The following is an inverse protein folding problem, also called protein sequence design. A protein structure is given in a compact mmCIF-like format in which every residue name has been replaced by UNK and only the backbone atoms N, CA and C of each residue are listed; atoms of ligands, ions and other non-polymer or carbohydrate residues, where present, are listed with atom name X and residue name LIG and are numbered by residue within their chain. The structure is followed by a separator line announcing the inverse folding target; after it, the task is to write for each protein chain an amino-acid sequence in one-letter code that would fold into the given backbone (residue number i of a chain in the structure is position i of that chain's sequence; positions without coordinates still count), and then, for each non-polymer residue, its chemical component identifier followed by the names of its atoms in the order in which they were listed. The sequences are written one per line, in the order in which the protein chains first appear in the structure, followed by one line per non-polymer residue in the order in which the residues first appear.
data_IF_459736763322
#
_entry.id   IF_459736763322
#
_cell.length_a   1.000
_cell.length_b   1.000
_cell.length_c   1.000
_cell.angle_alpha   90.00
_cell.angle_beta   90.00
_cell.angle_gamma   90.00
#
_symmetry.space_group_name_H-M   'P 1'
#
loop_
_entity.id
_entity.type
_entity.pdbx_description
1 polymer ?
#
# COMPACT_ATOMS: atom_id res chain seq x y z
N UNK A 1 -8.48 7.62 9.00
CA UNK A 1 -7.59 6.43 8.37
C UNK A 1 -6.29 7.00 8.52
N UNK A 2 -5.72 6.28 9.82
CA UNK A 2 -4.35 6.37 10.58
C UNK A 2 -3.16 5.71 9.69
N UNK A 3 -2.30 6.36 9.69
CA UNK A 3 -0.75 5.70 9.26
C UNK A 3 0.20 5.51 10.41
N UNK A 4 0.66 4.24 10.52
CA UNK A 4 1.96 3.91 11.51
C UNK A 4 3.46 3.61 10.57
N UNK A 5 4.67 3.92 11.10
CA UNK A 5 5.55 3.90 9.98
C UNK A 5 6.30 2.87 11.11
N UNK A 6 7.02 1.91 10.69
CA UNK A 6 8.11 1.10 11.49
C UNK A 6 9.15 0.96 10.81
N UNK A 7 9.99 1.11 10.80
CA UNK A 7 11.47 0.67 10.58
C UNK A 7 12.10 -0.65 10.91
N UNK A 8 11.99 -1.58 10.33
CA UNK A 8 12.49 -2.59 10.98
C UNK A 8 13.83 -3.13 10.05
N UNK A 9 15.43 -2.09 9.71
CA UNK A 9 16.58 -2.21 8.97
C UNK A 9 16.33 -2.93 8.03
N UNK A 10 14.98 -4.23 7.83
CA UNK A 10 15.80 -4.26 6.35
C UNK A 10 14.61 -4.07 5.77
N UNK A 11 13.35 -3.33 5.97
CA UNK A 11 12.11 -3.03 5.17
C UNK A 11 11.52 -1.76 5.95
N UNK A 12 10.81 -1.15 5.92
CA UNK A 12 9.63 -0.52 5.93
C UNK A 12 8.77 -0.75 5.75
N UNK A 13 8.03 -0.41 6.93
CA UNK A 13 6.50 -0.88 7.37
C UNK A 13 5.84 0.20 7.49
N UNK A 14 4.88 0.57 6.07
CA UNK A 14 3.53 1.58 6.40
C UNK A 14 2.39 0.90 6.80
N UNK A 15 1.96 1.17 8.31
CA UNK A 15 0.57 0.19 8.24
C UNK A 15 -0.66 1.48 8.34
N UNK A 16 -1.54 0.88 7.69
CA UNK A 16 -2.54 1.58 7.50
C UNK A 16 -3.76 0.64 8.26
N UNK A 17 -4.35 1.79 8.93
CA UNK A 17 -5.98 1.46 9.75
C UNK A 17 -7.10 2.63 9.58
N UNK A 18 -8.36 2.11 9.46
CA UNK A 18 -9.72 2.35 9.01
C UNK A 18 -9.78 2.53 7.67
N UNK A 19 -10.73 3.02 7.04
CA UNK A 19 -11.26 3.20 5.59
C UNK A 19 -10.35 3.93 4.61
N UNK A 20 -10.33 3.40 3.91
CA UNK A 20 -9.36 4.38 2.54
C UNK A 20 -10.48 4.94 1.48
N UNK A 21 -10.92 6.83 1.78
CA UNK A 21 -12.49 6.53 0.88
C UNK A 21 -12.05 8.42 0.69
N UNK A 22 -11.23 8.69 0.89
CA UNK A 22 -11.07 10.52 1.14
C UNK A 22 -9.89 10.71 0.16
N UNK A 23 -10.10 11.82 -1.08
CA UNK A 23 -8.40 12.20 -1.56
C UNK A 23 -7.63 12.36 -0.55
N UNK A 24 -7.72 12.63 0.22
CA UNK A 24 -7.29 12.99 1.64
C UNK A 24 -5.52 11.63 2.01
N UNK A 25 -6.76 10.83 2.30
CA UNK A 25 -6.72 9.79 2.24
C UNK A 25 -5.81 8.82 1.66
N UNK A 26 -5.72 9.11 0.03
CA UNK A 26 -4.93 9.10 -0.94
C UNK A 26 -3.73 9.44 -1.23
N UNK A 27 -3.88 11.09 -0.71
CA UNK A 27 -2.76 12.22 -0.82
C UNK A 27 -1.42 11.50 0.52
N UNK A 28 -2.40 11.37 1.48
CA UNK A 28 -1.44 11.02 2.69
C UNK A 28 -0.66 8.87 2.17
N UNK A 29 -1.36 8.27 1.53
CA UNK A 29 -0.92 6.97 1.41
C UNK A 29 0.78 7.22 0.47
N UNK A 30 0.14 8.27 -0.59
CA UNK A 30 1.49 8.52 -1.35
C UNK A 30 2.63 9.48 -1.16
N UNK A 31 2.29 9.93 -0.26
CA UNK A 31 3.27 10.98 0.98
C UNK A 31 3.98 10.25 1.55
N UNK A 32 3.14 8.98 2.59
CA UNK A 32 3.88 7.85 3.33
C UNK A 32 4.92 7.21 2.22
N UNK A 33 4.46 6.46 1.36
CA UNK A 33 5.26 5.60 -0.09
C UNK A 33 6.30 6.47 -0.13
N UNK A 34 6.48 7.59 -1.06
CA UNK A 34 7.38 8.33 -0.85
C UNK A 34 8.41 9.47 -0.37
N UNK A 35 7.68 9.30 1.21
CA UNK A 35 9.01 9.62 2.27
C UNK A 35 9.24 8.13 2.91
N UNK A 36 9.11 7.41 2.90
CA UNK A 36 9.92 5.88 3.16
C UNK A 36 11.04 5.68 1.80
N UNK A 37 10.36 5.64 0.44
CA UNK A 37 11.19 5.68 -0.52
C UNK A 37 12.51 6.33 -0.84
N UNK A 38 12.37 7.80 -0.30
CA UNK A 38 13.40 8.82 -0.37
C UNK A 38 13.84 8.80 0.92
N UNK A 39 13.53 8.26 1.90
CA UNK A 39 14.75 7.52 3.02
C UNK A 39 15.96 7.08 3.29
N UNK A 40 15.48 5.51 2.30
CA UNK A 40 16.37 4.73 1.65
C UNK A 40 15.84 4.29 0.51
N UNK A 41 16.40 4.19 -0.58
CA UNK A 41 15.99 3.43 -1.98
C UNK A 41 16.46 2.03 -2.34
N UNK A 42 17.41 1.72 -1.26
CA UNK A 42 17.36 0.08 -1.22
C UNK A 42 16.49 -0.62 -0.34
N UNK A 43 15.58 0.29 0.49
CA UNK A 43 14.76 -0.38 1.13
C UNK A 43 13.60 -0.83 1.09
N UNK A 44 12.79 -2.39 1.22
CA UNK A 44 11.75 -2.23 0.51
C UNK A 44 10.19 -1.73 1.76
N UNK A 45 9.78 -1.87 0.83
CA UNK A 45 8.48 -1.17 1.80
C UNK A 45 7.42 -1.76 1.42
N UNK A 46 6.78 -2.73 2.35
CA UNK A 46 5.73 -2.94 3.18
C UNK A 46 4.49 -2.21 3.24
N UNK A 47 3.77 -2.23 3.07
CA UNK A 47 2.53 -1.44 2.96
C UNK A 47 1.01 -2.43 3.20
N UNK A 48 0.77 -2.44 4.77
CA UNK A 48 0.05 -3.41 5.38
C UNK A 48 -1.59 -2.21 5.55
N UNK A 49 -2.52 -2.95 5.41
CA UNK A 49 -3.93 -2.35 5.47
C UNK A 49 -4.32 -3.79 6.07
N UNK A 50 -4.86 -3.59 6.83
CA UNK A 50 -5.11 -3.84 8.33
C UNK A 50 -6.69 -4.31 8.69
N UNK A 51 -7.22 -3.38 8.54
CA UNK A 51 -8.98 -3.80 8.62
C UNK A 51 -10.01 -2.85 7.97
N UNK A 52 -9.00 -2.10 6.55
CA UNK A 52 -10.23 -1.40 5.66
C UNK A 52 -10.53 -2.69 4.45
N UNK A 53 -11.77 -2.74 4.50
CA UNK A 53 -12.44 -3.60 3.32
C UNK A 53 -12.70 -2.60 2.13
N UNK A 54 -12.58 -1.29 2.19
CA UNK A 54 -12.54 -0.55 0.48
C UNK A 54 -11.08 0.15 0.29
N UNK A 55 -10.95 -0.24 -0.79
CA UNK A 55 -9.92 1.39 -1.33
C UNK A 55 -10.26 2.04 -2.66
N UNK A 56 -9.88 3.35 -2.94
CA UNK A 56 -10.30 3.59 -3.81
C UNK A 56 -9.33 3.42 -5.41
N UNK A 57 -10.21 3.27 -6.47
CA UNK A 57 -9.19 3.16 -7.64
C UNK A 57 -8.36 4.41 -8.22
N UNK A 58 -8.42 5.65 -7.41
CA UNK A 58 -6.98 6.46 -7.83
C UNK A 58 -6.01 5.74 -6.75
N UNK A 59 -6.23 5.39 -5.59
CA UNK A 59 -5.17 4.78 -4.58
C UNK A 59 -4.34 3.43 -5.73
N UNK A 60 -5.24 2.50 -6.12
CA UNK A 60 -5.12 1.73 -6.93
C UNK A 60 -4.26 2.06 -8.02
N UNK A 61 -4.71 3.01 -8.76
CA UNK A 61 -3.90 2.92 -9.99
C UNK A 61 -2.44 3.94 -9.42
N UNK A 62 -2.34 4.35 -8.30
CA UNK A 62 -1.51 5.16 -7.73
C UNK A 62 -0.01 3.40 -7.38
N UNK A 63 -0.78 2.88 -6.55
CA UNK A 63 0.52 1.66 -6.41
C UNK A 63 0.61 1.09 -7.70
N UNK A 64 -0.22 0.96 -8.65
CA UNK A 64 0.25 0.21 -9.92
C UNK A 64 1.58 1.03 -10.08
N UNK A 65 1.33 2.35 -10.44
CA UNK A 65 2.18 3.41 -10.85
C UNK A 65 3.91 3.01 -10.16
N UNK A 66 3.79 2.97 -8.53
CA UNK A 66 5.01 2.97 -8.17
C UNK A 66 5.90 1.77 -8.05
N UNK A 67 5.02 0.62 -8.63
CA UNK A 67 5.28 -0.64 -8.69
C UNK A 67 6.00 -0.84 -10.21
N UNK A 68 5.08 -0.46 -11.00
CA UNK A 68 5.24 -0.95 -12.21
C UNK A 68 6.12 -0.42 -12.79
N UNK A 69 6.12 1.25 -13.03
CA UNK A 69 6.75 2.44 -13.70
C UNK A 69 7.86 2.59 -12.95
N UNK A 70 8.07 3.41 -11.39
CA UNK A 70 8.62 3.80 -10.70
C UNK A 70 9.36 2.59 -9.95
N UNK A 71 9.31 1.34 -10.37
CA UNK A 71 10.15 0.35 -9.86
C UNK A 71 10.44 0.42 -8.07
N UNK A 72 8.90 0.55 -7.42
CA UNK A 72 9.64 1.03 -6.27
C UNK A 72 9.59 -0.63 -5.69
N UNK A 73 10.23 -1.40 -4.35
CA UNK A 73 10.41 -2.54 -4.31
C UNK A 73 9.12 -3.07 -3.05
N UNK A 74 7.45 -2.34 -3.38
CA UNK A 74 6.31 -2.47 -2.88
C UNK A 74 5.76 -3.52 -2.51
N UNK A 75 5.25 -4.10 -1.46
CA UNK A 75 4.43 -5.36 -0.98
C UNK A 75 3.36 -4.91 -0.36
N UNK A 76 2.19 -5.17 -0.65
CA UNK A 76 0.95 -4.72 -0.15
C UNK A 76 0.47 -6.06 0.30
N UNK A 77 -0.08 -6.21 1.75
CA UNK A 77 -0.44 -6.79 2.56
C UNK A 77 -1.66 -6.11 2.64
N UNK A 78 -2.60 -7.18 2.69
CA UNK A 78 -4.63 -7.01 3.01
C UNK A 78 -4.09 -7.91 4.03
N UNK A 79 -4.88 -8.14 5.32
CA UNK A 79 -5.78 -8.88 6.39
C UNK A 79 -6.64 -9.20 6.19
N UNK A 80 -7.86 -8.15 5.53
CA UNK A 80 -9.36 -8.07 5.97
C UNK A 80 -9.60 -8.69 4.43
N UNK A 81 -10.75 -9.85 4.41
CA UNK A 81 -11.25 -10.94 3.32
C UNK A 81 -11.71 -10.31 2.15
N UNK A 82 -12.42 -9.19 2.73
CA UNK A 82 -13.49 -8.52 1.27
C UNK A 82 -12.33 -7.58 0.64
N UNK A 83 -11.69 -7.48 0.87
CA UNK A 83 -10.69 -6.28 0.39
C UNK A 83 -9.51 -7.29 -0.78
N UNK A 84 -9.35 -8.17 -0.06
CA UNK A 84 -8.68 -9.37 -0.39
C UNK A 84 -9.19 -10.46 -1.96
N UNK A 85 -10.30 -10.81 -1.63
CA UNK A 85 -11.05 -11.20 -2.70
C UNK A 85 -11.88 -9.69 -3.66
N UNK A 86 -11.81 -8.94 -3.60
CA UNK A 86 -11.74 -7.63 -4.46
C UNK A 86 -11.38 -7.68 -5.05
N UNK A 87 -9.68 -7.66 -4.85
CA UNK A 87 -8.37 -7.11 -5.32
C UNK A 87 -7.89 -8.56 -6.26
N UNK A 88 -8.68 -9.89 -5.71
CA UNK A 88 -8.50 -10.91 -6.73
C UNK A 88 -9.45 -11.10 -8.03
N UNK A 89 -10.61 -10.77 -7.28
CA UNK A 89 -11.68 -10.92 -8.99
C UNK A 89 -11.32 -9.46 -9.70
N UNK A 90 -10.16 -8.45 -9.46
CA UNK A 90 -9.77 -7.51 -10.23
C UNK A 90 -8.74 -7.81 -10.75
N UNK A 91 -8.79 -9.16 -10.75
CA UNK A 91 -6.60 -9.83 -11.00
C UNK A 91 -5.21 -8.57 -11.28
N UNK A 92 -6.04 -8.21 -9.79
CA UNK A 92 -5.32 -6.99 -8.83
C UNK A 92 -3.47 -7.90 -7.98
N UNK A 93 -3.62 -9.59 -7.55
CA UNK A 93 -3.28 -9.63 -6.63
C UNK A 93 -1.82 -9.70 -7.29
N UNK A 94 -1.48 -10.25 -8.47
CA UNK A 94 0.18 -10.18 -9.15
C UNK A 94 0.52 -8.75 -9.40
N UNK A 95 -0.29 -7.79 -10.09
CA UNK A 95 0.02 -6.36 -10.59
C UNK A 95 0.69 -5.96 -9.12
N UNK A 96 -0.50 -5.57 -7.91
CA UNK A 96 0.29 -4.77 -6.80
C UNK A 96 0.78 -5.97 -5.94
N UNK A 97 1.22 -7.30 -6.23
CA UNK A 97 1.71 -7.76 -5.11
C UNK A 97 1.38 -7.87 -4.13
N UNK A 98 0.21 -8.26 -3.83
CA UNK A 98 -0.31 -8.30 -2.70
C UNK A 98 -0.12 -9.98 -2.49
N UNK A 99 -0.24 -10.35 -0.06
CA UNK A 99 -0.07 -10.58 0.05
C UNK A 99 -1.08 -10.56 1.32
N UNK A 100 -1.16 -12.04 2.13
CA UNK A 100 -2.16 -12.48 3.42
C UNK A 100 -0.61 -11.85 4.78
#
# INVERSE_FOLDING_TARGET
MDLTFKDNGTSTDIIISGNIKSISDTDNIKFAITTAWNKDEKNPINLKIDDSFIITSSVIGFLIKFIKKDKIPLTLYVKNEELYEMLEDMNLIEVLNVRR
#
